data_IF_254030237043
#
_entry.id   IF_254030237043
#
_cell.length_a   1.000
_cell.length_b   1.000
_cell.length_c   1.000
_cell.angle_alpha   90.00
_cell.angle_beta   90.00
_cell.angle_gamma   90.00
#
_symmetry.space_group_name_H-M   'P 1'
#
loop_
_entity.id
_entity.type
_entity.pdbx_description
1 polymer ?
#
# COMPACT_ATOMS: atom_id res chain seq x y z
N UNK A 1 1.48 -18.80 12.83
CA UNK A 1 2.07 -18.88 13.70
C UNK A 1 1.21 -18.80 14.96
N UNK A 2 -0.09 -18.63 15.78
CA UNK A 2 -0.68 -18.77 17.00
C UNK A 2 -0.49 -20.10 17.38
N UNK A 3 -0.67 -21.01 16.50
CA UNK A 3 -0.50 -22.55 16.94
C UNK A 3 1.04 -22.80 17.08
N UNK A 4 1.77 -22.08 16.65
CA UNK A 4 3.38 -22.01 16.82
C UNK A 4 3.55 -21.23 18.32
N UNK A 5 2.93 -20.36 18.67
CA UNK A 5 3.00 -19.38 19.80
C UNK A 5 2.42 -20.11 20.92
N UNK A 6 1.74 -20.75 20.27
CA UNK A 6 0.88 -22.12 21.72
C UNK A 6 1.80 -23.07 21.77
N UNK A 7 2.70 -23.66 21.18
CA UNK A 7 3.61 -24.79 21.08
C UNK A 7 4.71 -24.30 21.97
N UNK A 8 4.80 -23.25 21.66
CA UNK A 8 6.60 -22.41 22.02
C UNK A 8 6.06 -22.12 23.43
N UNK A 9 4.78 -21.64 23.48
CA UNK A 9 4.73 -20.81 24.87
C UNK A 9 5.02 -19.37 25.21
N UNK A 10 5.07 -18.81 23.69
CA UNK A 10 5.65 -17.58 23.40
C UNK A 10 4.10 -16.26 23.05
N UNK A 11 4.06 -15.36 24.02
CA UNK A 11 3.08 -14.61 23.98
C UNK A 11 2.65 -14.23 22.56
N UNK A 12 1.22 -14.55 21.58
CA UNK A 12 0.94 -14.75 20.51
C UNK A 12 1.36 -13.14 19.86
N UNK A 13 1.04 -12.18 21.16
CA UNK A 13 1.00 -10.59 20.59
C UNK A 13 2.69 -10.06 20.29
N UNK A 14 3.55 -10.77 20.54
CA UNK A 14 5.03 -10.58 20.28
C UNK A 14 5.56 -10.83 18.92
N UNK A 15 4.83 -12.03 18.33
CA UNK A 15 4.64 -12.37 16.81
C UNK A 15 4.00 -11.72 15.51
N UNK A 16 2.15 -11.71 16.43
CA UNK A 16 1.63 -10.93 15.33
C UNK A 16 1.35 -9.76 15.24
N UNK A 17 1.82 -8.48 15.68
CA UNK A 17 2.03 -7.53 15.42
C UNK A 17 3.29 -7.33 14.13
N UNK A 18 4.35 -7.63 14.61
CA UNK A 18 5.64 -7.63 13.82
C UNK A 18 5.70 -8.38 12.50
N UNK A 19 4.48 -8.81 12.40
CA UNK A 19 3.83 -9.67 11.23
C UNK A 19 3.07 -9.19 10.60
N UNK A 20 1.65 -8.12 11.34
CA UNK A 20 1.54 -7.31 10.37
C UNK A 20 1.99 -6.19 9.89
N UNK A 21 3.18 -5.43 10.71
CA UNK A 21 3.44 -4.50 9.83
C UNK A 21 4.74 -5.18 9.18
N UNK A 22 5.13 -6.11 9.13
CA UNK A 22 6.16 -6.87 7.86
C UNK A 22 5.11 -6.45 6.49
N UNK A 23 4.07 -7.12 6.54
CA UNK A 23 2.93 -7.46 5.83
C UNK A 23 2.71 -5.95 4.85
N UNK A 24 2.22 -4.70 5.78
CA UNK A 24 2.47 -3.78 5.33
C UNK A 24 3.27 -3.20 4.44
N UNK A 25 4.72 -3.40 5.11
CA UNK A 25 6.09 -2.48 4.72
C UNK A 25 6.20 -4.09 3.65
N UNK A 26 6.33 -4.66 3.85
CA UNK A 26 6.68 -5.57 2.16
C UNK A 26 6.12 -5.28 1.32
N UNK A 27 4.41 -4.80 1.28
CA UNK A 27 3.72 -4.40 0.24
C UNK A 27 4.52 -3.39 -0.56
N UNK A 28 5.61 -2.49 -0.44
CA UNK A 28 5.78 -1.30 -0.49
C UNK A 28 6.55 -1.75 -1.56
N UNK A 29 7.36 -2.83 -1.57
CA UNK A 29 9.39 -2.99 -2.54
C UNK A 29 8.10 -3.33 -3.84
N UNK A 30 7.16 -3.89 -4.24
CA UNK A 30 6.89 -3.67 -5.82
C UNK A 30 5.42 -2.93 -5.90
N UNK A 31 5.42 -2.70 -7.27
CA UNK A 31 4.09 -2.00 -7.68
C UNK A 31 2.73 -1.94 -7.31
N UNK A 32 2.29 -3.43 -7.84
CA UNK A 32 1.34 -4.61 -7.40
C UNK A 32 1.13 -4.92 -5.42
N UNK A 33 2.02 -4.68 -4.87
CA UNK A 33 1.87 -4.94 -3.53
C UNK A 33 1.16 -4.37 -2.21
N UNK A 34 0.72 -3.09 -3.20
CA UNK A 34 -0.17 -2.56 -1.99
C UNK A 34 -0.91 -1.46 -3.39
N UNK A 35 -2.23 -1.44 -2.90
CA UNK A 35 -3.33 -0.83 -3.98
C UNK A 35 -2.95 1.00 -3.72
N UNK A 36 -2.78 1.46 -3.20
CA UNK A 36 -1.83 3.10 -3.64
C UNK A 36 -0.87 2.90 -4.36
N UNK A 37 0.61 1.99 -4.75
CA UNK A 37 1.23 2.15 -5.58
C UNK A 37 1.05 2.23 -6.55
N UNK A 38 -0.52 1.11 -6.83
CA UNK A 38 -1.11 1.22 -8.43
C UNK A 38 -1.64 2.31 -8.80
N UNK A 39 -2.30 3.25 -7.57
CA UNK A 39 -3.58 4.08 -8.09
C UNK A 39 -2.36 5.76 -8.24
N UNK A 40 -0.99 5.62 -7.54
CA UNK A 40 0.00 6.85 -7.71
C UNK A 40 0.79 6.52 -9.21
N UNK A 41 0.45 5.37 -9.49
CA UNK A 41 1.27 4.99 -11.04
C UNK A 41 0.09 5.25 -12.08
N UNK A 42 -1.08 4.98 -12.01
CA UNK A 42 -2.45 5.42 -12.21
C UNK A 42 -2.89 7.02 -12.45
N UNK A 43 -2.30 7.55 -11.63
CA UNK A 43 -2.13 9.01 -11.56
C UNK A 43 -1.80 9.71 -12.19
N UNK A 44 -0.29 9.25 -12.32
CA UNK A 44 0.81 9.89 -13.07
C UNK A 44 0.53 9.65 -14.86
N UNK A 45 0.03 8.22 -15.11
CA UNK A 45 -0.37 8.02 -16.42
C UNK A 45 -1.54 8.84 -16.91
N UNK A 46 -2.52 9.00 -16.37
CA UNK A 46 -3.73 9.82 -16.58
C UNK A 46 -3.41 11.37 -16.46
N UNK A 47 -2.46 11.80 -16.00
CA UNK A 47 -1.69 13.24 -16.37
C UNK A 47 -0.80 13.49 -17.10
N UNK A 48 -0.54 11.98 -17.98
CA UNK A 48 0.43 12.11 -19.39
C UNK A 48 1.99 12.05 -18.82
N UNK A 49 2.42 11.80 -17.43
CA UNK A 49 3.81 12.03 -16.92
C UNK A 49 4.16 10.60 -16.53
N UNK A 50 5.38 10.24 -16.78
CA UNK A 50 6.43 9.25 -16.51
C UNK A 50 5.83 8.61 -15.59
N UNK A 51 5.30 6.93 -15.41
CA UNK A 51 4.80 6.37 -14.26
C UNK A 51 6.39 5.55 -13.92
N UNK A 52 5.92 4.79 -12.72
CA UNK A 52 6.50 4.21 -11.99
C UNK A 52 7.03 2.71 -12.68
N UNK A 53 7.89 2.53 -12.82
CA UNK A 53 8.52 0.87 -13.10
C UNK A 53 7.83 -0.11 -12.07
N UNK A 54 8.01 -1.90 -12.41
CA UNK A 54 7.30 -2.49 -11.14
C UNK A 54 8.24 -2.32 -10.43
N UNK A 55 9.81 -2.49 -10.20
CA UNK A 55 10.49 -2.70 -9.50
C UNK A 55 11.14 -1.41 -8.73
N UNK A 56 10.44 -0.02 -9.12
CA UNK A 56 10.86 0.84 -8.87
C UNK A 56 10.84 1.34 -7.49
N UNK A 57 9.55 0.76 -7.01
CA UNK A 57 9.05 0.64 -5.56
C UNK A 57 10.19 -0.07 -4.52
N UNK A 58 11.32 -0.96 -4.78
CA UNK A 58 12.21 -1.38 -4.19
C UNK A 58 12.86 -0.69 -3.87
N UNK A 59 13.51 0.55 -4.88
CA UNK A 59 14.15 1.71 -4.27
C UNK A 59 14.16 1.91 -2.57
N UNK A 60 12.86 2.34 -2.72
CA UNK A 60 12.15 3.10 -1.03
C UNK A 60 11.68 1.50 0.05
N UNK A 61 10.95 1.11 -0.96
CA UNK A 61 10.66 -0.57 0.13
C UNK A 61 11.74 -0.92 0.78
N UNK A 62 12.84 -1.61 0.18
CA UNK A 62 13.54 -2.14 0.71
C UNK A 62 14.34 -1.50 2.02
N UNK A 63 15.16 -0.49 1.51
CA UNK A 63 15.47 0.36 2.69
C UNK A 63 14.65 0.83 3.71
N UNK A 64 12.96 1.04 3.43
CA UNK A 64 12.56 1.32 4.66
C UNK A 64 12.13 -0.22 5.52
N UNK A 65 11.95 -1.36 4.91
CA UNK A 65 11.07 -2.72 5.50
C UNK A 65 12.72 -3.10 5.99
N UNK A 66 14.07 -2.51 5.58
CA UNK A 66 15.12 -2.89 6.81
C UNK A 66 15.19 -1.96 7.94
N UNK A 67 15.25 -0.95 7.93
CA UNK A 67 14.65 0.17 8.71
C UNK A 67 13.40 -0.23 10.09
N UNK A 68 12.78 -0.60 9.58
CA UNK A 68 11.28 -1.27 10.36
C UNK A 68 11.74 -2.26 10.82
N UNK A 69 12.72 -3.24 9.57
CA UNK A 69 13.01 -5.14 10.75
C UNK A 69 13.42 -4.13 11.87
N UNK A 70 14.88 -3.40 11.59
CA UNK A 70 15.66 -3.43 12.90
C UNK A 70 15.34 -2.86 14.17
N UNK A 71 14.52 -1.53 13.84
CA UNK A 71 13.57 -1.30 14.32
C UNK A 71 12.56 -1.90 15.58
N UNK A 72 11.57 -2.94 14.67
CA UNK A 72 11.12 -3.28 15.26
C UNK A 72 11.91 -4.79 16.02
N UNK A 73 12.88 -5.05 15.78
CA UNK A 73 14.42 -6.63 16.81
C UNK A 73 14.63 -6.00 17.79
N UNK A 74 14.93 -4.59 17.84
CA UNK A 74 15.96 -4.08 18.70
C UNK A 74 15.38 -2.69 19.89
N UNK A 75 13.99 -2.14 19.36
CA UNK A 75 13.19 -1.07 20.21
C UNK A 75 11.81 -1.36 20.40
N UNK A 76 11.18 -2.02 18.93
CA UNK A 76 9.98 -2.09 19.06
C UNK A 76 9.48 -3.39 19.65
N UNK A 77 10.33 -4.01 20.25
CA UNK A 77 9.82 -5.30 21.30
C UNK A 77 9.89 -4.78 22.49
N UNK A 78 10.35 -4.05 23.22
CA UNK A 78 9.81 -2.88 24.20
C UNK A 78 8.20 -2.42 24.36
N UNK A 79 8.06 -2.34 23.63
CA UNK A 79 6.63 -1.61 22.97
C UNK A 79 5.39 -3.03 22.98
N UNK A 80 5.83 -3.90 22.28
CA UNK A 80 4.69 -4.75 22.19
C UNK A 80 4.27 -5.51 23.28
N UNK A 81 2.79 -5.53 23.55
CA UNK A 81 2.46 -5.95 24.78
C UNK A 81 2.61 -7.75 25.38
N UNK A 82 2.83 -7.90 26.42
CA UNK A 82 2.53 -9.29 26.83
C UNK A 82 1.30 -10.40 26.84
N UNK A 83 0.69 -10.40 25.63
CA UNK A 83 -0.59 -10.94 25.82
C UNK A 83 -0.57 -12.41 25.46
N UNK A 84 -1.34 -13.29 25.68
CA UNK A 84 -1.74 -14.87 25.03
C UNK A 84 -2.15 -14.15 23.59
N UNK A 85 -2.47 -15.69 23.41
CA UNK A 85 -3.79 -15.64 22.30
C UNK A 85 -4.97 -15.25 22.34
N UNK A 86 -5.45 -14.75 21.95
CA UNK A 86 -7.21 -14.15 22.00
C UNK A 86 -7.89 -14.52 21.22
N UNK A 87 -9.56 -14.68 21.61
CA UNK A 87 -10.03 -15.89 20.79
C UNK A 87 -10.18 -15.08 18.87
N UNK A 88 -9.89 -15.93 17.90
CA UNK A 88 -10.45 -15.53 16.74
C UNK A 88 -11.88 -14.49 16.40
N UNK A 89 -11.61 -13.35 16.18
CA UNK A 89 -13.08 -13.07 15.45
C UNK A 89 -13.84 -13.13 14.22
N UNK A 90 -13.88 -14.65 13.98
CA UNK A 90 -14.54 -15.23 12.55
C UNK A 90 -15.18 -14.01 11.34
N UNK A 91 -15.79 -12.92 12.35
CA UNK A 91 -16.31 -11.64 11.27
C UNK A 91 -15.15 -11.23 10.61
N UNK A 92 -14.26 -10.75 11.44
CA UNK A 92 -13.17 -10.00 11.21
C UNK A 92 -12.24 -10.55 10.16
N UNK A 93 -11.80 -12.04 10.61
CA UNK A 93 -11.20 -12.66 9.81
C UNK A 93 -11.85 -13.08 8.72
N UNK A 94 -13.09 -13.03 8.31
CA UNK A 94 -13.85 -13.12 7.20
C UNK A 94 -14.16 -12.00 6.09
N UNK A 95 -14.20 -10.69 6.79
CA UNK A 95 -14.19 -9.48 5.91
C UNK A 95 -12.58 -9.12 5.66
N UNK A 96 -11.83 -9.56 6.52
CA UNK A 96 -10.32 -9.67 5.97
C UNK A 96 -10.02 -10.66 4.93
N UNK A 97 -10.80 -11.58 4.64
CA UNK A 97 -10.23 -12.55 3.52
C UNK A 97 -10.83 -11.88 2.79
N UNK A 98 -12.25 -11.70 2.27
CA UNK A 98 -13.08 -11.10 1.56
C UNK A 98 -12.29 -9.62 0.80
N UNK A 99 -12.16 -8.39 1.29
CA UNK A 99 -11.21 -7.89 1.04
C UNK A 99 -9.47 -8.31 0.52
N UNK A 100 -9.23 -9.23 0.74
CA UNK A 100 -7.70 -9.72 0.90
C UNK A 100 -7.82 -10.55 -0.92
N UNK A 101 -9.29 -10.79 -1.28
CA UNK A 101 -9.65 -12.01 -2.91
C UNK A 101 -9.11 -13.27 -2.28
N UNK A 102 -9.36 -13.24 -1.11
CA UNK A 102 -8.93 -14.86 -0.24
C UNK A 102 -9.90 -15.64 -1.14
N UNK A 103 -9.87 -16.71 -1.32
CA UNK A 103 -10.94 -17.96 -1.91
C UNK A 103 -11.53 -18.95 -0.62
N UNK A 104 -12.36 -19.49 -1.15
CA UNK A 104 -12.86 -20.80 0.04
C UNK A 104 -11.70 -21.62 0.08
N UNK A 105 -11.03 -21.59 1.33
CA UNK A 105 -10.50 -22.45 1.69
C UNK A 105 -10.82 -24.25 2.36
N UNK A 106 -12.16 -24.77 1.80
CA UNK A 106 -12.65 -25.74 2.14
C UNK A 106 -12.53 -26.11 -0.15
N UNK A 107 -12.14 -25.56 -0.64
CA UNK A 107 -12.31 -26.05 -2.22
C UNK A 107 -11.59 -27.17 -2.00
N UNK A 108 -11.79 -28.29 -3.15
CA UNK A 108 -10.73 -29.35 -3.25
C UNK A 108 -9.16 -29.19 -4.01
N UNK A 109 -8.67 -29.00 -3.67
CA UNK A 109 -7.22 -28.70 -4.07
C UNK A 109 -6.44 -29.52 -5.22
N UNK A 110 -6.77 -29.12 -6.15
CA UNK A 110 -5.90 -30.09 -7.38
C UNK A 110 -4.63 -29.55 -7.60
N UNK A 111 -3.85 -30.25 -7.38
CA UNK A 111 -1.99 -30.42 -7.73
C UNK A 111 -1.72 -29.75 -8.77
N UNK A 112 -2.28 -30.08 -9.57
CA UNK A 112 -2.25 -29.86 -11.08
C UNK A 112 -2.68 -27.84 -11.25
N UNK A 113 -3.54 -27.62 -10.74
CA UNK A 113 -4.06 -26.25 -10.82
C UNK A 113 -3.00 -25.43 -10.09
N UNK A 114 -2.96 -26.17 -8.79
CA UNK A 114 -1.77 -25.19 -8.23
C UNK A 114 -0.54 -25.23 -9.31
N UNK A 115 -0.02 -25.90 -9.33
CA UNK A 115 1.40 -25.78 -10.54
C UNK A 115 0.97 -24.69 -11.68
N UNK A 116 -0.18 -24.87 -12.33
CA UNK A 116 -0.62 -24.20 -13.46
C UNK A 116 -0.60 -22.42 -13.26
N UNK A 117 -1.23 -22.31 -11.92
CA UNK A 117 -1.62 -20.93 -11.47
C UNK A 117 -0.24 -20.49 -11.12
N UNK A 118 0.30 -21.20 -10.63
CA UNK A 118 1.85 -20.70 -10.03
C UNK A 118 2.92 -20.29 -11.49
N UNK A 119 2.37 -21.09 -12.31
CA UNK A 119 3.73 -20.54 -13.57
C UNK A 119 2.80 -20.04 -14.55
N UNK A 120 1.82 -19.12 -14.53
CA UNK A 120 1.15 -18.33 -14.60
C UNK A 120 1.68 -16.79 -14.10
N UNK A 121 1.27 -17.14 -12.52
CA UNK A 121 1.71 -15.78 -11.82
C UNK A 121 3.11 -15.48 -11.95
N UNK A 122 4.34 -16.53 -11.87
CA UNK A 122 5.62 -16.42 -12.17
C UNK A 122 5.90 -15.95 -13.83
N UNK A 123 4.94 -16.18 -14.87
CA UNK A 123 4.98 -15.36 -16.13
C UNK A 123 4.65 -14.13 -16.24
N UNK A 124 4.05 -13.87 -15.22
CA UNK A 124 2.72 -12.63 -15.66
C UNK A 124 4.02 -11.53 -14.56
N UNK A 125 4.79 -12.29 -13.36
CA UNK A 125 5.39 -11.18 -12.98
C UNK A 125 6.83 -11.04 -13.60
N UNK A 126 7.22 -12.41 -14.44
CA UNK A 126 8.59 -11.64 -14.81
C UNK A 126 8.09 -10.66 -16.18
N UNK A 127 6.65 -11.15 -17.18
CA UNK A 127 6.76 -10.09 -18.04
C UNK A 127 6.49 -9.05 -17.15
N UNK A 128 6.43 -8.60 -16.53
CA UNK A 128 5.73 -6.95 -15.73
C UNK A 128 7.13 -6.44 -15.52
N UNK A 129 7.85 -7.18 -14.98
CA UNK A 129 9.32 -7.04 -14.31
C UNK A 129 10.44 -6.71 -15.27
N UNK A 130 10.37 -7.15 -16.59
CA UNK A 130 11.10 -7.08 -17.86
C UNK A 130 10.74 -5.88 -18.40
N UNK A 131 9.73 -5.22 -18.06
CA UNK A 131 8.80 -4.19 -18.69
C UNK A 131 8.95 -3.76 -20.39
N UNK A 132 8.16 -5.44 -20.84
CA UNK A 132 8.83 -4.80 -22.32
C UNK A 132 7.96 -4.19 -23.44
N UNK A 133 8.34 -3.14 -23.84
CA UNK A 133 7.40 -2.17 -24.77
C UNK A 133 6.20 -3.18 -25.73
N UNK A 134 6.22 -4.60 -25.92
CA UNK A 134 5.42 -4.75 -26.51
C UNK A 134 4.13 -5.38 -25.56
N UNK A 135 4.71 -5.33 -24.08
CA UNK A 135 3.79 -5.77 -23.30
C UNK A 135 3.45 -4.86 -21.58
N UNK A 136 2.61 -3.80 -22.22
CA UNK A 136 2.66 -3.48 -21.31
C UNK A 136 2.14 -3.96 -19.32
N UNK A 137 2.57 -3.60 -18.31
CA UNK A 137 1.80 -4.19 -17.15
C UNK A 137 0.38 -4.19 -16.91
N UNK A 138 -0.41 -3.53 -17.51
CA UNK A 138 -1.96 -4.18 -17.09
C UNK A 138 -2.50 -4.86 -18.49
N UNK A 139 -1.61 -5.24 -19.37
CA UNK A 139 -1.85 -5.84 -20.61
C UNK A 139 -1.50 -7.35 -20.06
N UNK A 140 -0.43 -7.54 -19.20
CA UNK A 140 0.38 -8.64 -18.68
C UNK A 140 -0.55 -9.02 -17.67
N UNK A 141 -0.97 -8.59 -16.46
CA UNK A 141 -2.20 -8.69 -15.70
C UNK A 141 -3.09 -9.17 -16.32
N UNK A 142 -3.78 -9.02 -17.45
CA UNK A 142 -5.04 -9.18 -17.91
C UNK A 142 -5.41 -10.40 -18.47
N UNK A 143 -3.83 -10.47 -18.97
CA UNK A 143 -3.42 -11.84 -19.59
C UNK A 143 -3.23 -12.99 -18.89
N UNK A 144 -2.89 -12.87 -17.72
CA UNK A 144 -2.49 -13.83 -16.75
C UNK A 144 -3.76 -14.00 -16.05
N UNK A 145 -4.87 -13.14 -15.83
CA UNK A 145 -6.44 -13.50 -15.53
C UNK A 145 -7.18 -14.59 -16.05
N UNK A 146 -6.74 -14.09 -17.34
CA UNK A 146 -7.80 -14.58 -18.84
C UNK A 146 -7.18 -16.19 -18.88
N UNK A 147 -5.98 -16.15 -19.05
CA UNK A 147 -5.23 -17.41 -19.05
C UNK A 147 -5.26 -18.97 -17.29
N UNK A 148 -5.60 -17.95 -16.32
CA UNK A 148 -6.32 -18.75 -15.13
C UNK A 148 -7.82 -19.13 -15.68
N UNK A 149 -8.50 -18.25 -16.22
CA UNK A 149 -10.06 -18.92 -16.37
C UNK A 149 -9.81 -19.80 -17.47
N UNK A 150 -8.73 -19.81 -18.51
CA UNK A 150 -8.86 -20.37 -19.57
C UNK A 150 -8.66 -22.58 -19.00
N UNK A 151 -7.24 -22.23 -18.49
CA UNK A 151 -6.82 -23.44 -17.89
C UNK A 151 -7.82 -23.78 -16.67
N UNK A 152 -8.86 -23.67 -16.45
CA UNK A 152 -9.97 -24.10 -15.44
C UNK A 152 -9.17 -23.82 -13.73
N UNK A 153 -8.22 -23.26 -13.62
CA UNK A 153 -7.66 -22.53 -12.51
C UNK A 153 -8.59 -22.33 -11.71
N UNK A 154 -9.21 -21.15 -12.60
CA UNK A 154 -10.35 -20.55 -12.28
C UNK A 154 -12.02 -20.56 -12.17
N UNK A 155 -12.51 -20.65 -12.34
CA UNK A 155 -14.11 -20.17 -12.33
C UNK A 155 -14.74 -18.38 -13.06
N UNK A 156 -15.07 -18.58 -14.08
CA UNK A 156 -15.34 -17.10 -14.53
C UNK A 156 -15.94 -16.48 -13.37
N UNK A 157 -17.08 -16.88 -12.36
CA UNK A 157 -17.64 -16.18 -11.68
C UNK A 157 -16.75 -15.64 -10.25
N UNK A 158 -16.00 -17.14 -10.02
CA UNK A 158 -14.74 -16.84 -8.62
C UNK A 158 -13.28 -15.52 -9.59
N UNK A 159 -13.65 -15.07 -10.80
CA UNK A 159 -12.67 -14.76 -11.29
C UNK A 159 -13.39 -13.26 -11.17
N UNK A 160 -14.33 -13.05 -11.42
CA UNK A 160 -15.38 -11.86 -10.78
C UNK A 160 -15.62 -11.21 -9.37
N UNK A 161 -15.55 -11.94 -8.68
CA UNK A 161 -15.87 -12.06 -7.18
C UNK A 161 -14.17 -11.78 -6.86
N UNK A 162 -13.24 -12.02 -7.53
CA UNK A 162 -11.59 -11.98 -7.16
C UNK A 162 -11.16 -10.14 -7.83
N UNK A 163 -12.27 -9.51 -8.17
CA UNK A 163 -11.42 -8.13 -8.48
C UNK A 163 -12.76 -7.06 -7.82
N UNK A 164 -11.25 -5.93 -6.94
CA UNK A 164 -12.15 -5.06 -6.01
C UNK A 164 -12.50 -4.12 -6.81
N UNK A 165 -13.73 -4.24 -7.41
CA UNK A 165 -14.50 -3.14 -7.79
C UNK A 165 -14.48 -1.81 -7.26
N UNK A 166 -14.28 -2.07 -5.75
CA UNK A 166 -14.43 -0.73 -4.81
C UNK A 166 -13.30 -0.17 -4.99
N UNK A 167 -12.40 -0.54 -5.66
CA UNK A 167 -10.55 0.22 -5.89
C UNK A 167 -10.95 0.85 -7.52
N UNK A 168 -11.22 -0.24 -8.19
CA UNK A 168 -11.84 0.26 -9.49
C UNK A 168 -12.71 1.91 -9.47
N UNK A 169 -13.55 1.47 -9.13
CA UNK A 169 -14.61 2.51 -9.04
C UNK A 169 -14.39 3.78 -8.25
N UNK A 170 -13.77 3.96 -7.17
CA UNK A 170 -13.38 4.80 -6.42
C UNK A 170 -12.23 5.46 -7.04
N UNK A 171 -11.30 4.56 -7.98
CA UNK A 171 -10.38 5.35 -9.06
C UNK A 171 -10.62 6.16 -9.94
N UNK A 172 -11.81 5.67 -11.02
CA UNK A 172 -12.43 6.06 -11.96
C UNK A 172 -13.15 7.51 -11.90
N UNK A 173 -13.67 7.16 -10.47
CA UNK A 173 -14.47 8.18 -9.45
C UNK A 173 -13.01 9.84 -9.88
N UNK A 174 -12.50 9.34 -9.01
CA UNK A 174 -11.64 10.66 -8.73
C UNK A 174 -10.71 10.69 -10.02
N UNK A 175 -10.69 10.23 -10.96
CA UNK A 175 -9.66 10.83 -12.06
C UNK A 175 -11.30 11.67 -12.95
N UNK A 176 -12.17 11.46 -12.85
CA UNK A 176 -13.09 12.24 -13.28
C UNK A 176 -13.17 13.69 -12.28
N UNK A 177 -12.99 13.53 -10.94
CA UNK A 177 -12.70 14.56 -9.77
C UNK A 177 -11.45 15.09 -10.03
N UNK A 178 -10.32 14.48 -10.68
CA UNK A 178 -8.88 15.13 -10.59
C UNK A 178 -9.33 15.90 -12.41
N UNK A 179 -9.77 15.53 -13.19
CA UNK A 179 -9.96 16.65 -14.48
C UNK A 179 -10.81 17.64 -14.07
N UNK A 180 -11.66 17.41 -13.26
CA UNK A 180 -12.74 18.25 -13.33
C UNK A 180 -11.72 19.80 -12.29
N UNK A 181 -11.61 19.08 -11.81
CA UNK A 181 -10.07 20.11 -10.59
C UNK A 181 -9.43 20.78 -11.62
N UNK A 182 -8.61 20.16 -12.51
CA UNK A 182 -8.15 20.85 -13.47
C UNK A 182 -8.70 21.95 -14.49
N UNK A 183 -9.76 21.89 -14.98
CA UNK A 183 -10.75 22.50 -15.53
C UNK A 183 -11.41 23.88 -14.78
N UNK A 184 -11.52 23.35 -13.58
CA UNK A 184 -12.16 24.48 -12.81
C UNK A 184 -10.99 25.34 -12.02
N UNK A 185 -9.94 24.36 -12.57
CA UNK A 185 -8.69 25.65 -11.91
C UNK A 185 -8.85 25.56 -10.05
N UNK A 186 -9.80 24.74 -9.32
CA UNK A 186 -9.51 24.43 -8.27
C UNK A 186 -8.26 24.06 -7.53
N UNK A 187 -7.65 22.69 -8.38
CA UNK A 187 -6.53 22.20 -8.12
C UNK A 187 -5.24 23.31 -8.12
N UNK A 188 -5.54 24.30 -8.94
CA UNK A 188 -4.40 25.12 -8.91
C UNK A 188 -4.82 26.50 -7.54
N UNK A 189 -5.96 26.41 -7.15
CA UNK A 189 -6.32 27.21 -5.55
C UNK A 189 -5.93 26.68 -5.16
N UNK A 190 -6.20 24.87 -4.44
CA UNK A 190 -5.68 24.41 -3.51
C UNK A 190 -4.06 24.53 -3.62
N UNK A 191 -3.35 24.45 -4.25
CA UNK A 191 -1.73 24.36 -4.77
C UNK A 191 -1.22 25.71 -3.97
N UNK A 192 -2.16 26.82 -4.41
CA UNK A 192 -1.42 28.15 -4.09
C UNK A 192 -2.16 28.20 -2.63
N UNK A 193 -3.21 27.86 -2.38
CA UNK A 193 -3.07 27.60 -0.39
C UNK A 193 -2.39 27.05 0.25
N UNK A 194 -1.91 25.82 -0.07
CA UNK A 194 -0.82 25.28 0.23
C UNK A 194 0.33 25.70 0.11
N UNK A 195 0.72 26.05 -1.22
CA UNK A 195 2.01 26.20 -1.04
C UNK A 195 2.05 28.18 -0.47
N UNK A 196 1.26 28.60 -0.68
CA UNK A 196 0.88 30.31 0.58
C UNK A 196 1.29 30.32 1.85
N UNK A 197 1.09 28.85 2.65
CA UNK A 197 0.87 28.59 3.90
C UNK A 197 2.46 27.59 3.79
N UNK A 198 3.49 27.72 3.36
CA UNK A 198 4.47 26.83 3.30
C UNK A 198 5.76 27.95 2.99
N UNK A 199 4.82 29.18 2.97
CA UNK A 199 6.25 30.44 2.68
C UNK A 199 6.57 31.08 1.51
N UNK A 200 7.08 31.86 0.72
CA UNK A 200 7.39 32.83 -0.44
C UNK A 200 8.17 31.20 -1.34
N UNK A 201 9.00 30.69 -0.76
CA UNK A 201 9.55 29.84 -1.90
C UNK A 201 9.77 28.82 -1.23
N UNK A 202 8.85 27.29 -0.87
CA UNK A 202 8.40 26.21 -0.95
C UNK A 202 9.28 25.37 -1.22
N UNK A 203 10.67 24.63 -0.65
CA UNK A 203 11.15 23.30 -1.01
C UNK A 203 10.61 22.28 -1.30
N UNK A 204 10.72 21.93 -2.60
CA UNK A 204 10.65 20.59 -2.69
C UNK A 204 10.65 19.38 -1.49
N UNK A 205 11.53 19.16 -0.99
CA UNK A 205 11.38 18.53 0.14
C UNK A 205 10.45 18.54 1.35
N UNK A 206 10.10 19.99 1.89
CA UNK A 206 9.04 20.27 3.23
C UNK A 206 7.74 20.00 1.90
N UNK A 207 7.61 20.01 0.72
CA UNK A 207 5.91 19.55 0.22
C UNK A 207 6.14 18.03 0.70
N UNK A 208 7.13 17.54 0.09
CA UNK A 208 7.32 15.82 0.60
C UNK A 208 6.78 15.72 1.63
N UNK A 209 7.57 16.19 2.35
CA UNK A 209 7.61 15.73 4.10
C UNK A 209 6.20 16.18 4.93
N UNK A 210 5.36 17.35 4.19
CA UNK A 210 3.92 17.49 4.74
C UNK A 210 3.01 16.61 4.14
N UNK A 211 3.09 16.41 2.65
CA UNK A 211 2.29 15.79 1.91
C UNK A 211 2.23 13.99 2.65
N UNK A 212 3.71 13.70 2.79
CA UNK A 212 3.66 12.26 3.61
C UNK A 212 2.75 12.78 4.86
N UNK A 213 3.12 13.20 5.50
CA UNK A 213 2.17 13.01 7.13
C UNK A 213 0.62 13.23 6.66
N UNK A 214 0.08 14.14 5.85
CA UNK A 214 -0.86 14.15 5.52
C UNK A 214 -1.62 13.24 4.64
N UNK A 215 -0.77 12.42 4.07
CA UNK A 215 -1.24 11.38 3.27
C UNK A 215 -1.59 10.08 4.90
N UNK A 216 -0.35 10.35 6.06
CA UNK A 216 -0.07 9.02 6.65
C UNK A 216 -1.29 9.35 7.41
N UNK A 217 -1.42 10.30 8.06
CA UNK A 217 -2.48 10.80 8.85
C UNK A 217 -3.91 10.13 8.38
N UNK A 218 -4.20 10.56 7.22
CA UNK A 218 -5.39 10.01 6.61
C UNK A 218 -5.40 8.63 6.52
N UNK A 219 -4.58 7.81 6.04
CA UNK A 219 -5.03 6.29 5.90
C UNK A 219 -4.74 5.74 7.16
N UNK A 220 -5.02 6.28 8.88
CA UNK A 220 -5.12 6.06 9.59
C UNK A 220 -6.97 5.52 10.02
N UNK A 221 -7.25 6.52 9.27
CA UNK A 221 -8.63 6.60 9.28
C UNK A 221 -9.50 6.20 8.29
N UNK A 222 -9.42 6.10 6.86
CA UNK A 222 -10.12 5.79 5.92
C UNK A 222 -8.46 4.81 4.69
N UNK A 223 -9.53 4.39 4.18
CA UNK A 223 -8.70 2.72 3.17
C UNK A 223 -7.66 3.70 2.80
N UNK A 224 -6.36 3.05 2.50
CA UNK A 224 -5.30 2.87 2.14
C UNK A 224 -5.53 3.77 0.54
N UNK A 225 -6.36 2.88 -0.20
CA UNK A 225 -6.99 3.35 -1.25
C UNK A 225 -7.45 4.75 -1.65
N UNK A 226 -8.49 5.27 -0.75
CA UNK A 226 -9.10 6.13 -0.98
C UNK A 226 -8.59 7.25 -0.47
N UNK A 227 -6.96 7.25 0.50
CA UNK A 227 -6.20 8.40 0.65
C UNK A 227 -5.04 8.49 -0.45
N UNK A 228 -4.96 7.87 -1.15
CA UNK A 228 -3.64 7.22 -2.48
C UNK A 228 -4.75 8.39 -3.59
N UNK A 229 -5.91 8.01 -3.67
CA UNK A 229 -6.42 8.62 -4.93
C UNK A 229 -7.07 9.61 -4.47
N UNK A 230 -7.45 10.02 -3.43
CA UNK A 230 -7.79 11.53 -3.22
C UNK A 230 -6.20 12.76 -2.98
N UNK A 231 -5.59 12.18 -2.43
CA UNK A 231 -4.36 13.23 -2.56
C UNK A 231 -3.04 13.25 -3.88
N UNK A 232 -3.31 11.83 -4.42
CA UNK A 232 -2.57 12.03 -6.04
C UNK A 232 -2.90 13.32 -6.82
N UNK A 233 -4.39 13.66 -7.27
CA UNK A 233 -4.11 14.39 -8.21
C UNK A 233 -3.90 16.02 -7.32
N UNK A 234 -3.90 16.41 -6.16
CA UNK A 234 -3.79 17.24 -5.71
C UNK A 234 -1.92 17.16 -5.10
N UNK A 235 -1.57 16.06 -5.15
CA UNK A 235 0.20 16.46 -5.11
C UNK A 235 0.74 16.94 -6.63
N UNK A 236 0.24 15.90 -7.89
CA UNK A 236 0.20 16.08 -8.76
C UNK A 236 0.45 18.07 -9.04
N UNK A 237 -1.09 18.66 -8.82
CA UNK A 237 -1.10 19.90 -9.25
C UNK A 237 -0.29 20.67 -8.15
N UNK A 238 -0.11 20.65 -7.32
CA UNK A 238 0.93 21.17 -6.40
C UNK A 238 2.56 21.03 -6.30
N UNK A 239 3.14 19.84 -6.99
CA UNK A 239 4.24 19.62 -7.45
C UNK A 239 4.26 20.73 -8.92
N UNK A 240 3.62 20.21 -9.34
CA UNK A 240 3.62 21.51 -10.52
C UNK A 240 3.62 23.07 -10.39
N UNK A 241 2.58 23.38 -9.40
CA UNK A 241 2.60 25.09 -9.39
C UNK A 241 4.14 25.08 -9.00
N UNK A 242 4.83 24.63 -7.61
CA UNK A 242 6.23 24.52 -7.56
C UNK A 242 7.55 24.07 -8.56
N UNK A 243 6.79 24.07 -9.63
CA UNK A 243 7.84 23.60 -11.10
C UNK A 243 8.67 22.53 -10.53
N UNK A 244 8.66 21.27 -9.64
CA UNK A 244 9.16 20.02 -9.32
C UNK A 244 8.50 18.85 -9.78
N UNK A 245 9.32 17.55 -10.13
CA UNK A 245 8.60 16.73 -10.75
C UNK A 245 7.90 15.66 -9.76
N UNK A 246 6.30 15.96 -9.90
CA UNK A 246 5.39 14.79 -9.19
C UNK A 246 5.84 13.69 -8.71
N UNK A 247 6.96 12.69 -9.63
CA UNK A 247 7.24 11.37 -9.32
C UNK A 247 7.72 11.66 -8.01
N UNK A 248 8.31 11.98 -7.54
CA UNK A 248 8.84 11.55 -6.71
C UNK A 248 7.71 12.35 -4.75
N UNK A 249 6.98 13.18 -5.28
CA UNK A 249 5.91 13.65 -4.37
C UNK A 249 4.94 12.49 -4.34
N UNK A 250 4.55 11.79 -5.44
CA UNK A 250 3.48 10.85 -5.55
C UNK A 250 4.17 9.42 -5.08
N UNK A 251 5.27 9.28 -5.27
CA UNK A 251 5.75 7.85 -4.52
C UNK A 251 6.22 7.83 -3.05
N UNK A 252 6.20 9.32 -2.56
CA UNK A 252 6.09 9.72 -0.76
C UNK A 252 4.56 9.50 -0.76
N UNK A 253 3.35 9.93 -1.19
CA UNK A 253 2.22 9.56 -0.88
C UNK A 253 1.83 8.63 -0.97
N UNK A 254 1.97 7.69 -1.64
CA UNK A 254 1.97 6.08 -2.21
C UNK A 254 2.64 5.36 -0.58
N UNK A 255 3.83 5.38 -0.51
CA UNK A 255 3.86 5.00 0.72
C UNK A 255 3.85 5.24 2.20
N UNK A 256 3.35 6.78 2.47
CA UNK A 256 2.61 7.17 3.11
C UNK A 256 1.23 6.52 3.37
N UNK A 257 0.51 6.41 2.60
CA UNK A 257 -1.08 5.72 2.38
C UNK A 257 -0.59 3.77 2.76
N UNK A 258 0.75 3.50 2.82
CA UNK A 258 0.46 2.30 3.38
C UNK A 258 0.84 2.08 4.19
N UNK A 259 1.80 2.87 5.16
CA UNK A 259 2.30 3.12 6.24
C UNK A 259 1.16 3.27 7.63
N UNK A 260 -0.06 2.48 7.30
CA UNK A 260 -0.72 2.71 8.20
C UNK A 260 -0.86 1.38 9.59
N UNK A 261 -0.12 1.92 10.54
CA UNK A 261 0.68 0.94 11.39
C UNK A 261 -0.41 1.44 13.25
N UNK A 262 -1.09 2.59 13.18
CA UNK A 262 -0.87 3.22 14.18
C UNK A 262 -2.63 2.77 14.57
N UNK A 263 -3.20 2.40 13.66
CA UNK A 263 -4.75 1.67 14.13
C UNK A 263 -4.75 0.52 13.95
N UNK A 264 -5.76 -0.31 14.55
CA UNK A 264 -5.93 -1.78 14.17
C UNK A 264 -7.01 -1.76 12.61
N UNK A 265 -7.92 -0.87 12.40
CA UNK A 265 -8.65 -1.00 11.43
C UNK A 265 -8.04 0.14 9.84
N UNK A 266 -7.42 0.56 9.71
CA UNK A 266 -6.48 0.94 8.56
C UNK A 266 -5.90 -0.09 7.76
N UNK A 267 -5.65 -1.61 8.12
CA UNK A 267 -5.46 -2.32 7.03
C UNK A 267 -5.83 -3.60 7.42
N UNK A 268 -6.04 -4.41 6.35
CA UNK A 268 -6.41 -6.20 6.66
C UNK A 268 -5.49 -6.73 7.29
N UNK A 269 -4.27 -6.73 7.15
CA UNK A 269 -3.08 -7.34 8.12
C UNK A 269 -2.96 -6.72 9.75
N UNK A 270 -3.44 -5.41 10.16
CA UNK A 270 -3.65 -5.11 11.78
C UNK A 270 -4.99 -6.23 11.71
N UNK A 271 -6.06 -5.80 11.29
CA UNK A 271 -7.30 -6.75 12.09
C UNK A 271 -7.38 -7.57 11.71
N UNK A 272 -6.92 -8.69 11.10
CA UNK A 272 -6.48 -9.86 11.30
C UNK A 272 -5.84 -10.50 12.46
N UNK A 273 -4.72 -9.75 13.22
CA UNK A 273 -4.22 -9.91 14.14
C UNK A 273 -4.79 -9.11 15.84
N UNK A 274 -5.73 -8.70 15.19
CA UNK A 274 -6.53 -7.86 16.51
C UNK A 274 -6.73 -8.44 17.28
N UNK A 275 -7.92 -9.77 17.10
CA UNK A 275 -8.41 -10.44 18.24
C UNK A 275 -7.31 -11.59 18.66
N UNK A 276 -6.55 -12.09 17.54
CA UNK A 276 -5.49 -13.06 17.75
C UNK A 276 -4.26 -12.72 19.13
N UNK A 277 -4.23 -11.59 18.81
CA UNK A 277 -2.82 -10.87 19.53
C UNK A 277 -3.70 -10.16 20.88
N UNK A 278 -4.71 -10.11 21.11
CA UNK A 278 -5.71 -9.72 21.76
C UNK A 278 -5.26 -8.01 22.47
N UNK A 279 -4.85 -7.70 21.63
CA UNK A 279 -4.70 -6.39 20.81
C UNK A 279 -5.62 -4.98 21.26
N UNK A 280 -5.49 -4.24 21.42
CA UNK A 280 -5.91 -3.12 22.20
C UNK A 280 -5.74 -1.40 21.02
N UNK A 281 -6.30 -0.76 20.87
CA UNK A 281 -6.43 0.39 20.11
C UNK A 281 -5.13 0.82 20.77
N UNK A 282 -4.37 1.58 21.90
CA UNK A 282 -2.97 2.04 22.36
C UNK A 282 -2.02 1.52 22.18
N UNK A 283 -2.35 -0.39 21.82
CA UNK A 283 -1.12 -0.89 21.74
C UNK A 283 -0.86 -0.58 20.15
N UNK A 284 -1.95 -0.04 18.88
CA UNK A 284 -1.37 0.11 18.16
C UNK A 284 -1.07 1.50 17.94
N UNK A 285 -1.19 2.16 18.45
CA UNK A 285 -0.64 4.03 18.92
C UNK A 285 0.32 3.97 18.93
N UNK A 286 1.15 2.68 20.56
CA UNK A 286 2.26 2.78 20.95
C UNK A 286 3.18 2.36 20.24
N UNK A 287 3.02 1.35 19.33
CA UNK A 287 3.73 0.82 18.36
C UNK A 287 3.89 1.48 17.24
N UNK A 288 2.77 1.52 16.50
CA UNK A 288 2.40 1.92 14.95
C UNK A 288 2.50 3.70 14.67
N UNK A 289 2.71 4.61 16.27
CA UNK A 289 3.15 6.24 15.86
C UNK A 289 4.46 6.27 15.56
N UNK A 290 5.50 5.78 16.70
CA UNK A 290 6.75 6.10 16.54
C UNK A 290 7.24 5.29 14.96
N UNK A 291 6.65 4.22 14.39
CA UNK A 291 7.12 3.49 12.95
C UNK A 291 6.66 4.39 12.07
N UNK A 292 5.14 4.93 12.07
CA UNK A 292 4.61 6.18 11.14
C UNK A 292 5.85 7.57 11.20
N UNK A 293 6.42 8.32 12.29
CA UNK A 293 7.14 8.81 12.35
C UNK A 293 8.66 8.13 11.64
N UNK A 294 9.07 7.20 11.87
CA UNK A 294 10.43 6.53 11.19
C UNK A 294 10.42 6.17 9.97
N UNK A 295 9.34 5.88 8.93
CA UNK A 295 8.78 5.98 8.05
C UNK A 295 8.73 7.41 7.57
N UNK A 296 8.64 8.34 7.87
CA UNK A 296 8.31 9.45 7.52
C UNK A 296 9.45 9.74 7.32
N UNK A 297 10.60 10.11 8.21
CA UNK A 297 12.22 10.49 8.04
C UNK A 297 12.41 9.56 6.88
N UNK A 298 12.55 8.84 7.30
CA UNK A 298 13.19 7.84 6.37
C UNK A 298 12.80 8.26 4.57
N UNK A 299 12.05 7.99 4.36
CA UNK A 299 11.33 8.15 3.13
C UNK A 299 11.57 9.87 2.88
N UNK A 300 11.36 11.16 3.48
CA UNK A 300 11.85 12.37 2.93
C UNK A 300 13.30 12.30 3.01
N UNK A 301 14.31 11.22 3.44
CA UNK A 301 16.21 11.21 3.52
C UNK A 301 15.90 10.70 1.81
N UNK A 302 15.39 9.65 1.87
CA UNK A 302 15.64 8.34 0.87
C UNK A 302 14.86 8.80 -0.38
N UNK A 303 13.67 9.15 -0.69
CA UNK A 303 13.03 9.60 -1.76
C UNK A 303 13.85 10.28 -2.80
N UNK A 304 14.25 11.49 -2.57
CA UNK A 304 15.27 12.30 -3.29
C UNK A 304 16.29 11.81 -3.21
N UNK A 305 17.09 11.41 -3.15
CA UNK A 305 18.28 10.26 -3.58
C UNK A 305 18.07 9.73 -4.70
N UNK A 306 16.58 8.72 -5.07
CA UNK A 306 16.70 8.11 -6.04
C UNK A 306 15.73 9.27 -7.36
N UNK A 307 14.70 9.78 -6.61
CA UNK A 307 14.34 10.48 -7.59
C UNK A 307 14.42 12.18 -6.96
N UNK A 308 15.26 12.49 -7.72
CA UNK A 308 15.67 14.56 -7.96
C UNK A 308 14.41 14.82 -8.52
N UNK A 309 14.03 16.34 -7.68
CA UNK A 309 12.84 17.21 -7.75
C UNK A 309 13.06 18.30 -9.18
N UNK A 310 14.09 17.79 -10.13
CA UNK A 310 14.74 18.74 -11.15
C UNK A 310 14.42 17.72 -12.41
#
# INVERSE_FOLDING_TARGET
>A
IVGICQAAKIPASKELMPLAIAANVGGTITMIGTPPNVIVTGALSAAGLPTFGFFEFAYIGIPLSAIIFFWTLFVGRHFLPDKSAGAMDEEAVKAAKEEAGAGDDNAPKSKTKMWISGLILIGVVLAMALELPTLPLQTAAVTGAILCVITGCLKEKEAYAGIDWVTIFLFAGMLSVATAMEKTGAGKLIADTVVGMMGANPSPYLLTAVLFLISNVLTQFMSNTASAALLAPIGISIAQTIGCDPKPVLMALGIAASMAFATPMATPPNTLVLGPGNFTFNDYVKVGVPLCLISWVACVIIIPIFWPFH
#
